data_IF_698044040626
#
_entry.id   IF_698044040626
#
_cell.length_a   1.000
_cell.length_b   1.000
_cell.length_c   1.000
_cell.angle_alpha   90.00
_cell.angle_beta   90.00
_cell.angle_gamma   90.00
#
_symmetry.space_group_name_H-M   'P 1'
#
loop_
_entity.id
_entity.type
_entity.pdbx_description
1 polymer ?
#
# COMPACT_ATOMS: atom_id res chain seq x y z
N UNK A 1 -38.34 -27.20 -40.42
CA UNK A 1 -36.93 -27.55 -39.61
C UNK A 1 -35.83 -26.35 -39.80
N UNK A 2 -35.06 -25.94 -38.96
CA UNK A 2 -33.80 -25.27 -38.51
C UNK A 2 -34.32 -24.02 -38.98
N UNK A 3 -32.98 -22.96 -38.46
CA UNK A 3 -32.81 -22.45 -36.53
C UNK A 3 -31.77 -21.53 -36.60
N UNK A 4 -32.10 -20.98 -36.04
CA UNK A 4 -31.36 -19.41 -35.13
C UNK A 4 -30.78 -18.54 -35.90
N UNK A 5 -30.38 -17.07 -35.97
CA UNK A 5 -29.72 -16.96 -35.29
C UNK A 5 -30.32 -15.40 -34.53
N UNK A 6 -30.76 -14.61 -33.31
CA UNK A 6 -30.67 -13.71 -32.46
C UNK A 6 -29.56 -13.04 -32.17
N UNK A 7 -29.42 -11.82 -33.10
CA UNK A 7 -28.33 -10.95 -32.84
C UNK A 7 -29.22 -9.71 -31.89
N UNK A 8 -29.64 -10.20 -30.69
CA UNK A 8 -29.51 -9.28 -29.67
C UNK A 8 -28.63 -9.50 -28.74
N UNK A 9 -27.80 -8.51 -28.33
CA UNK A 9 -27.41 -8.91 -27.16
C UNK A 9 -26.08 -8.07 -27.24
N UNK A 10 -25.60 -6.98 -27.90
CA UNK A 10 -24.21 -6.56 -26.79
C UNK A 10 -24.30 -5.04 -27.39
N UNK A 11 -24.93 -4.46 -26.50
CA UNK A 11 -24.86 -2.80 -26.45
C UNK A 11 -25.18 -2.21 -25.01
N UNK A 12 -25.00 -2.90 -23.82
CA UNK A 12 -25.03 -1.88 -22.92
C UNK A 12 -24.01 -2.59 -21.60
N UNK A 13 -23.10 -2.19 -21.33
CA UNK A 13 -22.15 -1.95 -20.90
C UNK A 13 -21.43 -0.28 -20.81
N UNK A 14 -22.81 0.94 -20.88
CA UNK A 14 -21.63 1.98 -20.43
C UNK A 14 -21.55 2.16 -19.29
N UNK A 15 -20.60 2.31 -18.39
CA UNK A 15 -19.61 3.50 -17.40
C UNK A 15 -20.99 3.52 -16.63
N UNK A 16 -20.21 2.52 -15.39
CA UNK A 16 -20.73 2.71 -13.87
C UNK A 16 -19.07 2.99 -13.43
N UNK A 17 -18.20 4.18 -13.74
CA UNK A 17 -16.74 4.27 -13.35
C UNK A 17 -17.11 6.02 -12.66
N UNK A 18 -18.36 5.79 -11.46
CA UNK A 18 -18.50 7.07 -10.55
C UNK A 18 -18.38 6.40 -9.21
N UNK A 19 -17.56 5.22 -8.71
CA UNK A 19 -16.95 5.24 -7.44
C UNK A 19 -16.22 6.45 -7.21
N UNK A 20 -16.18 7.77 -6.93
CA UNK A 20 -15.67 8.46 -6.17
C UNK A 20 -15.13 7.88 -5.02
N UNK A 21 -13.74 7.38 -4.72
CA UNK A 21 -13.10 7.58 -3.35
C UNK A 21 -13.81 8.84 -2.66
N UNK A 22 -14.15 8.15 -1.44
CA UNK A 22 -14.10 9.29 -0.35
C UNK A 22 -13.29 9.65 0.36
N UNK A 23 -12.24 10.98 0.39
CA UNK A 23 -11.05 10.72 0.46
C UNK A 23 -11.12 11.39 1.61
N UNK A 24 -11.19 10.57 3.26
CA UNK A 24 -11.05 10.71 4.45
C UNK A 24 -9.62 11.46 4.40
N UNK A 25 -9.51 12.48 4.80
CA UNK A 25 -7.77 13.15 5.19
C UNK A 25 -7.29 12.45 6.59
N UNK A 26 -6.24 11.55 5.81
CA UNK A 26 -5.52 10.92 6.91
C UNK A 26 -4.55 11.88 7.54
N UNK A 27 -4.21 12.26 9.01
CA UNK A 27 -3.58 12.86 10.20
C UNK A 27 -2.13 12.03 9.82
N UNK A 28 -1.08 13.24 8.94
CA UNK A 28 0.48 13.14 9.32
C UNK A 28 0.60 14.06 10.03
N UNK A 29 1.64 13.11 10.95
CA UNK A 29 2.64 14.06 11.97
C UNK A 29 4.28 14.38 10.90
N UNK A 30 4.31 15.54 10.67
CA UNK A 30 5.18 15.03 9.82
C UNK A 30 5.04 16.61 8.39
N UNK A 31 5.26 17.39 8.19
CA UNK A 31 5.31 18.72 7.68
C UNK A 31 4.73 18.49 5.72
N UNK A 32 4.71 17.07 5.36
CA UNK A 32 4.50 16.22 3.90
C UNK A 32 2.84 16.16 3.76
N UNK A 33 2.30 16.46 3.01
CA UNK A 33 0.80 15.48 2.44
C UNK A 33 1.15 13.87 2.37
N UNK A 34 0.77 13.19 3.03
CA UNK A 34 0.79 11.70 3.06
C UNK A 34 1.38 10.89 1.42
N UNK A 35 2.25 10.67 1.06
CA UNK A 35 1.87 10.02 -0.65
C UNK A 35 1.60 9.08 -0.66
N UNK A 36 -0.03 9.46 -1.02
CA UNK A 36 -1.15 8.37 -1.15
C UNK A 36 -0.63 7.40 -1.92
N UNK A 37 0.71 7.09 -3.09
CA UNK A 37 0.77 6.28 -3.59
C UNK A 37 1.57 5.60 -2.99
N UNK A 38 2.58 5.45 -1.87
CA UNK A 38 3.60 5.05 -1.58
C UNK A 38 2.72 4.47 0.14
N UNK A 39 1.84 4.73 0.17
CA UNK A 39 0.79 4.05 1.32
C UNK A 39 0.16 2.81 0.18
N UNK A 40 -0.25 3.35 -0.56
CA UNK A 40 -1.46 2.05 -1.64
C UNK A 40 -0.09 1.05 -2.03
N UNK A 41 1.26 1.04 -2.36
CA UNK A 41 2.28 0.11 -3.23
C UNK A 41 2.68 -0.56 -1.56
N UNK A 42 3.20 0.11 -1.37
CA UNK A 42 3.25 -0.43 0.90
C UNK A 42 2.25 -1.01 0.81
N UNK A 43 0.79 -1.13 1.22
CA UNK A 43 -0.19 -1.71 1.57
C UNK A 43 -0.37 -2.72 0.29
N UNK A 44 -0.25 -2.97 -0.73
CA UNK A 44 -0.21 -3.91 -1.70
C UNK A 44 0.32 -4.67 -1.52
N UNK A 45 2.04 -4.43 -0.64
CA UNK A 45 2.93 -5.27 -0.64
C UNK A 45 2.93 -6.02 0.69
N UNK A 46 2.62 -5.64 1.86
CA UNK A 46 2.08 -6.19 3.01
C UNK A 46 1.01 -7.34 2.80
N UNK A 47 -0.15 -6.77 1.93
CA UNK A 47 -1.47 -7.85 1.46
C UNK A 47 -0.87 -9.24 0.76
N UNK A 48 0.21 -8.76 0.10
CA UNK A 48 0.80 -9.99 -1.28
C UNK A 48 1.47 -10.97 -0.28
N UNK A 49 2.13 -10.57 0.90
CA UNK A 49 2.82 -11.58 1.64
C UNK A 49 1.58 -12.03 2.77
N UNK A 50 0.62 -11.60 3.33
CA UNK A 50 -0.36 -12.01 3.97
C UNK A 50 -0.18 -11.63 5.61
N UNK A 51 0.31 -10.02 5.62
CA UNK A 51 1.08 -9.43 6.74
C UNK A 51 0.22 -8.69 7.10
N UNK A 52 -1.14 -8.44 6.59
CA UNK A 52 -1.85 -7.58 6.90
C UNK A 52 -3.17 -8.07 7.91
N UNK A 53 -3.07 -9.14 8.35
CA UNK A 53 -3.91 -9.21 9.64
C UNK A 53 -4.07 -8.71 10.45
N UNK A 54 -2.61 -8.28 11.23
CA UNK A 54 -2.65 -7.54 12.25
C UNK A 54 -2.75 -5.92 12.39
N UNK A 55 -3.37 -5.35 11.59
CA UNK A 55 -3.75 -4.13 10.52
C UNK A 55 -5.15 -3.36 11.52
N UNK A 56 -5.04 -2.84 11.96
CA UNK A 56 -6.30 -1.88 12.72
C UNK A 56 -7.26 -2.00 11.44
N UNK A 57 -7.10 -1.27 10.32
CA UNK A 57 -7.47 -0.53 9.44
C UNK A 57 -6.83 -0.59 8.17
N UNK A 58 -7.20 -1.90 7.48
CA UNK A 58 -6.67 -2.27 6.37
C UNK A 58 -6.08 -1.23 5.60
N UNK A 59 -5.11 -1.12 5.30
CA UNK A 59 -4.54 0.10 5.16
C UNK A 59 -4.76 1.65 5.27
N UNK A 60 -5.72 1.46 6.04
CA UNK A 60 -6.80 3.01 6.20
C UNK A 60 -6.38 3.96 7.14
N UNK A 61 -4.99 3.55 8.13
CA UNK A 61 -4.12 4.56 8.31
C UNK A 61 -3.14 4.23 8.56
N UNK A 62 -2.15 4.83 7.75
CA UNK A 62 -0.58 5.11 7.29
C UNK A 62 0.31 5.73 7.92
N UNK A 63 1.45 5.55 8.81
CA UNK A 63 2.17 6.94 9.32
C UNK A 63 4.11 7.06 7.88
N UNK A 64 3.34 8.05 7.37
CA UNK A 64 4.36 8.06 6.38
C UNK A 64 5.76 9.22 6.76
N UNK A 65 7.20 8.31 7.12
CA UNK A 65 8.02 9.25 7.25
C UNK A 65 9.14 9.33 6.44
N UNK A 66 10.18 10.22 6.24
CA UNK A 66 11.48 10.07 5.24
C UNK A 66 12.46 9.89 5.78
N UNK A 67 13.24 8.39 5.66
CA UNK A 67 14.28 7.97 6.20
C UNK A 67 15.68 7.60 5.63
N UNK A 68 16.88 7.46 6.24
CA UNK A 68 17.78 6.94 5.95
C UNK A 68 18.27 5.53 5.83
N UNK A 69 18.19 4.48 5.12
CA UNK A 69 18.34 3.28 4.97
C UNK A 69 19.60 2.60 5.82
N UNK A 70 19.51 1.93 6.74
CA UNK A 70 20.46 1.75 7.30
C UNK A 70 20.57 0.07 7.42
N UNK A 71 21.56 -0.69 8.34
CA UNK A 71 21.44 -2.12 8.84
C UNK A 71 20.11 -2.51 9.54
N UNK A 72 19.53 -1.48 10.18
CA UNK A 72 17.91 -2.25 10.84
C UNK A 72 17.19 -2.61 9.67
N UNK A 73 16.87 -2.69 8.51
CA UNK A 73 16.17 -2.85 7.70
C UNK A 73 16.38 -3.93 6.91
N UNK A 74 16.03 -5.24 6.76
CA UNK A 74 15.72 -6.11 5.30
C UNK A 74 15.57 -5.49 4.13
N UNK A 75 16.82 -5.24 3.29
CA UNK A 75 16.79 -5.03 2.28
C UNK A 75 16.51 -5.93 0.78
N UNK A 76 15.50 -5.89 0.27
CA UNK A 76 15.58 -6.49 -1.23
C UNK A 76 16.50 -6.24 -2.13
N UNK A 77 17.31 -4.70 -2.27
CA UNK A 77 18.51 -4.64 -2.93
C UNK A 77 18.94 -4.01 -2.36
N UNK A 78 20.91 -3.90 -1.95
CA UNK A 78 21.54 -3.56 -1.14
C UNK A 78 22.18 -2.34 -2.01
N UNK A 79 21.88 -1.97 -2.89
CA UNK A 79 21.65 -0.73 -3.84
C UNK A 79 20.94 0.69 -3.18
N UNK A 80 20.63 0.20 -2.64
CA UNK A 80 19.84 1.25 -1.23
C UNK A 80 19.90 1.66 -0.25
N UNK A 81 21.21 0.95 -0.07
CA UNK A 81 21.87 1.05 1.42
C UNK A 81 22.29 2.90 1.52
N UNK A 82 22.06 3.44 2.89
CA UNK A 82 22.52 5.22 2.78
C UNK A 82 21.60 5.82 1.95
N UNK A 83 20.38 5.39 1.09
CA UNK A 83 19.55 6.32 0.29
C UNK A 83 17.89 6.80 1.58
N UNK A 84 17.33 7.78 1.02
CA UNK A 84 16.59 8.46 1.50
C UNK A 84 15.59 7.71 0.89
N UNK A 85 14.49 7.20 1.59
CA UNK A 85 13.30 6.25 1.18
C UNK A 85 12.37 6.74 1.87
N UNK A 86 10.87 6.46 2.07
CA UNK A 86 9.62 6.79 2.67
C UNK A 86 9.43 5.21 3.30
N UNK A 87 9.87 5.43 4.65
CA UNK A 87 8.99 4.33 5.55
C UNK A 87 7.38 4.31 5.66
N UNK A 88 6.65 3.73 5.56
CA UNK A 88 5.20 3.23 5.35
C UNK A 88 5.16 2.24 6.58
N UNK A 89 4.43 2.82 8.01
CA UNK A 89 4.03 2.08 9.15
C UNK A 89 2.65 2.08 9.31
N UNK A 90 2.04 0.65 9.38
CA UNK A 90 0.54 0.30 9.72
C UNK A 90 0.31 0.82 10.87
N UNK A 91 -1.06 1.03 11.60
CA UNK A 91 -0.99 0.55 13.14
C UNK A 91 -1.38 -0.80 13.22
N UNK A 92 -1.17 -1.32 14.13
CA UNK A 92 -1.39 -2.55 14.29
C UNK A 92 -1.70 -2.90 15.71
N UNK A 93 -2.98 -3.90 15.68
CA UNK A 93 -3.77 -4.19 17.07
C UNK A 93 -2.76 -4.66 18.07
N UNK A 94 -2.85 -3.37 19.36
CA UNK A 94 -2.06 -3.45 20.82
C UNK A 94 -1.64 -4.73 21.43
N UNK A 95 -3.08 -6.25 21.16
CA UNK A 95 -2.33 -7.19 21.42
C UNK A 95 -2.08 -8.03 20.49
N UNK A 96 -1.48 -8.31 19.42
CA UNK A 96 -1.05 -8.78 18.60
C UNK A 96 0.45 -9.12 18.52
N UNK A 97 0.95 -10.45 18.55
CA UNK A 97 1.95 -10.39 18.78
C UNK A 97 2.84 -10.68 17.93
N UNK A 98 2.72 -10.21 16.44
CA UNK A 98 3.45 -9.91 15.47
C UNK A 98 2.65 -8.06 14.98
N UNK A 99 3.25 -7.31 14.89
CA UNK A 99 2.80 -6.44 14.42
C UNK A 99 3.39 -6.51 12.92
N UNK A 100 2.31 -5.43 11.90
CA UNK A 100 2.29 -5.06 10.67
C UNK A 100 3.91 -4.62 10.41
N UNK A 101 4.89 -5.16 9.19
CA UNK A 101 6.22 -4.84 9.09
C UNK A 101 5.73 -2.95 8.58
N UNK A 102 7.07 -2.18 8.85
CA UNK A 102 7.08 -1.12 8.12
C UNK A 102 8.14 -1.42 6.91
N UNK A 103 7.22 -0.73 5.91
CA UNK A 103 7.77 -1.10 4.16
C UNK A 103 8.48 0.13 3.69
N UNK A 104 9.35 -0.13 3.45
CA UNK A 104 10.37 0.97 2.32
C UNK A 104 10.09 1.30 0.88
N UNK A 105 9.69 2.73 0.83
CA UNK A 105 9.77 2.55 -0.56
C UNK A 105 10.10 4.16 -1.23
N UNK A 106 10.75 3.60 -2.35
CA UNK A 106 11.60 4.89 -3.21
C UNK A 106 10.56 5.91 -3.55
N UNK A 107 10.67 6.79 -3.37
CA UNK A 107 10.42 7.69 -3.51
C UNK A 107 9.95 7.92 -4.62
N UNK A 108 10.84 8.36 -6.08
CA UNK A 108 10.95 8.43 -7.30
C UNK A 108 10.16 7.66 -8.01
N UNK A 109 10.41 6.48 -8.03
CA UNK A 109 9.82 5.61 -8.44
C UNK A 109 8.96 4.04 -7.86
N UNK A 110 7.86 4.70 -7.24
CA UNK A 110 7.23 4.07 -5.77
C UNK A 110 7.50 2.18 -5.51
N UNK A 111 8.55 1.72 -5.67
CA UNK A 111 9.41 0.48 -5.50
C UNK A 111 9.48 0.38 -4.06
N UNK A 112 9.40 -0.83 -3.59
CA UNK A 112 9.88 -1.59 -2.35
C UNK A 112 10.96 -2.06 -2.71
N UNK A 113 11.81 -1.31 -1.70
CA UNK A 113 13.04 -1.67 -1.67
C UNK A 113 13.42 -2.22 -0.32
N UNK A 114 12.75 -2.40 0.46
CA UNK A 114 12.92 -3.01 1.88
C UNK A 114 11.68 -2.83 2.68
N UNK A 115 11.57 -4.04 3.94
CA UNK A 115 10.89 -3.83 5.14
C UNK A 115 11.84 -3.81 6.79
N UNK A 116 11.25 -3.42 7.43
CA UNK A 116 11.65 -3.91 9.08
C UNK A 116 10.00 -4.77 9.46
N UNK A 117 10.74 -5.88 9.87
CA UNK A 117 9.61 -6.91 10.47
C UNK A 117 9.24 -6.35 11.81
N UNK A 118 7.38 -6.26 11.89
CA UNK A 118 6.92 -5.93 12.93
C UNK A 118 7.02 -6.33 14.14
N UNK A 119 7.01 -5.91 15.29
CA UNK A 119 7.53 -6.25 16.76
C UNK A 119 5.79 -7.02 16.96
#
# INVERSE_FOLDING_TARGET
>A
MRRFVSVSGWMMIAVLLLVGCDEEQRVVNGNEPADDEAIAVAWAYVTARNWEEPAINAGGSAEVQRVTVDHGYELLDDTYFGSEVLAVSFASEPDSVVGVPTILVEPESDTVVGYMPGE
#
